data_IF_053317164805
#
_entry.id   IF_053317164805
#
_cell.length_a   1.000
_cell.length_b   1.000
_cell.length_c   1.000
_cell.angle_alpha   90.00
_cell.angle_beta   90.00
_cell.angle_gamma   90.00
#
_symmetry.space_group_name_H-M   'P 1'
#
loop_
_entity.id
_entity.type
_entity.pdbx_description
1 polymer ?
#
# COMPACT_ATOMS: atom_id res chain seq x y z
N UNK A 1 31.89 49.14 8.62
CA UNK A 1 32.56 50.17 9.45
C UNK A 1 33.99 49.83 8.86
N UNK A 2 34.87 48.98 9.02
CA UNK A 2 36.10 48.83 9.02
C UNK A 2 36.92 49.00 7.45
N UNK A 3 36.40 48.97 6.64
CA UNK A 3 36.97 49.49 5.22
C UNK A 3 36.62 50.87 5.20
N UNK A 4 35.88 51.71 5.66
CA UNK A 4 35.59 52.72 5.44
C UNK A 4 36.64 53.45 6.42
N UNK A 5 36.95 53.20 7.65
CA UNK A 5 38.22 53.40 8.41
C UNK A 5 39.38 53.50 7.82
N UNK A 6 39.57 52.33 7.13
CA UNK A 6 40.88 51.84 6.18
C UNK A 6 40.58 52.73 5.27
N UNK A 7 39.73 52.84 4.20
CA UNK A 7 39.59 54.34 3.31
C UNK A 7 40.05 55.37 3.70
N UNK A 8 39.52 55.72 5.13
CA UNK A 8 40.03 57.07 5.34
C UNK A 8 41.20 57.31 5.44
N UNK A 9 42.19 56.15 6.12
CA UNK A 9 43.84 55.97 6.73
C UNK A 9 44.67 55.82 5.28
N UNK A 10 44.14 54.83 3.78
CA UNK A 10 45.00 55.13 2.94
C UNK A 10 44.47 56.91 1.86
N UNK A 11 43.36 57.54 2.34
CA UNK A 11 43.84 58.92 1.82
C UNK A 11 44.60 59.75 2.27
N UNK A 12 44.24 59.90 4.28
CA UNK A 12 45.48 60.63 4.74
C UNK A 12 47.12 59.90 4.73
N UNK A 13 47.16 58.84 3.79
CA UNK A 13 48.71 58.51 3.44
C UNK A 13 48.87 58.88 2.02
N UNK A 14 47.80 59.12 1.27
CA UNK A 14 48.06 59.78 0.39
C UNK A 14 47.69 59.12 -1.09
N UNK A 15 47.42 57.85 -0.35
CA UNK A 15 46.85 56.43 -1.45
C UNK A 15 45.67 56.37 -1.60
N UNK A 16 45.00 56.97 -3.05
CA UNK A 16 43.74 57.29 -3.39
C UNK A 16 43.20 55.45 -4.25
N UNK A 17 44.41 54.98 -4.82
CA UNK A 17 43.83 53.71 -5.22
C UNK A 17 43.87 52.18 -4.28
N UNK A 18 44.26 52.13 -2.96
CA UNK A 18 44.04 51.59 -2.08
C UNK A 18 42.38 52.16 -1.31
N UNK A 19 42.66 53.51 -1.03
CA UNK A 19 41.07 54.02 -0.77
C UNK A 19 39.92 53.87 -1.69
N UNK A 20 39.97 53.56 -3.12
CA UNK A 20 39.49 53.15 -3.72
C UNK A 20 38.99 51.72 -3.65
N UNK A 21 39.82 51.33 -3.47
CA UNK A 21 40.09 49.17 -3.08
C UNK A 21 39.08 48.80 -1.96
N UNK A 22 39.53 49.66 -0.98
CA UNK A 22 38.82 49.93 -0.15
C UNK A 22 37.17 50.01 0.57
N UNK A 23 36.53 50.87 -0.35
CA UNK A 23 35.42 51.57 -0.78
C UNK A 23 34.37 50.40 -1.45
N UNK A 24 35.34 50.21 -2.88
CA UNK A 24 34.72 49.44 -3.51
C UNK A 24 34.15 47.91 -3.10
N UNK A 25 35.28 47.04 -2.05
CA UNK A 25 35.01 46.13 -1.01
C UNK A 25 33.87 46.28 0.34
N UNK A 26 34.15 47.41 0.33
CA UNK A 26 32.59 48.13 1.53
C UNK A 26 31.09 47.78 0.56
N UNK A 27 31.31 48.46 -0.78
CA UNK A 27 30.32 48.25 -1.57
C UNK A 27 29.43 47.38 -1.53
N UNK A 28 30.03 46.02 -2.05
CA UNK A 28 30.31 44.76 -2.64
C UNK A 28 29.63 43.89 -0.90
N UNK A 29 30.17 44.05 -0.40
CA UNK A 29 29.80 43.73 1.39
C UNK A 29 28.02 44.34 1.69
N UNK A 30 27.81 45.87 1.53
CA UNK A 30 26.92 46.13 1.35
C UNK A 30 25.90 45.65 0.58
N UNK A 31 26.51 45.33 -0.71
CA UNK A 31 25.32 44.52 -1.65
C UNK A 31 24.97 43.27 -1.63
N UNK A 32 26.52 42.61 -0.84
CA UNK A 32 25.79 41.21 -0.69
C UNK A 32 24.80 41.12 0.71
N UNK A 33 24.63 41.70 1.81
CA UNK A 33 24.38 42.32 2.72
C UNK A 33 22.86 42.33 2.62
N UNK A 34 22.39 43.06 1.73
CA UNK A 34 21.09 43.89 1.43
C UNK A 34 20.63 42.44 0.42
N UNK A 35 21.49 42.00 -0.78
CA UNK A 35 20.67 40.67 -0.92
C UNK A 35 20.81 38.97 0.17
N UNK A 36 21.43 39.50 1.05
CA UNK A 36 20.81 37.89 1.98
C UNK A 36 19.63 38.94 2.98
N UNK A 37 19.65 39.89 3.03
CA UNK A 37 18.39 40.34 3.81
C UNK A 37 17.19 40.04 2.91
N UNK A 38 17.24 40.27 1.17
CA UNK A 38 16.19 40.14 0.87
C UNK A 38 15.28 38.56 0.54
N UNK A 39 16.57 37.73 0.39
CA UNK A 39 16.66 36.44 1.23
C UNK A 39 15.73 36.01 2.22
N UNK A 40 16.32 35.98 3.18
CA UNK A 40 15.69 35.88 4.72
C UNK A 40 14.30 36.70 4.70
N UNK A 41 13.76 37.56 4.09
CA UNK A 41 12.71 38.16 4.43
C UNK A 41 12.05 37.23 3.22
N UNK A 42 12.32 36.78 1.77
CA UNK A 42 11.10 35.32 1.07
C UNK A 42 11.25 34.02 2.21
N UNK A 43 12.13 33.75 2.50
CA UNK A 43 12.22 32.45 3.42
C UNK A 43 11.55 33.26 4.42
N UNK A 44 11.11 33.84 5.26
CA UNK A 44 10.14 33.97 6.47
C UNK A 44 9.10 33.93 5.51
N UNK A 45 8.58 34.92 4.55
CA UNK A 45 7.37 34.64 3.87
C UNK A 45 6.96 33.12 3.46
N UNK A 46 7.83 32.43 3.55
CA UNK A 46 7.54 30.90 2.82
C UNK A 46 7.55 30.25 4.21
N UNK A 47 7.67 30.20 5.36
CA UNK A 47 7.66 29.63 6.82
C UNK A 47 5.99 30.34 7.06
N UNK A 48 6.04 31.52 6.77
CA UNK A 48 3.99 31.84 7.40
C UNK A 48 3.53 31.42 6.49
N UNK A 49 3.36 31.21 5.27
CA UNK A 49 2.47 30.01 4.10
C UNK A 49 2.95 29.00 5.00
N UNK A 50 3.61 28.05 4.85
CA UNK A 50 4.12 26.99 5.68
C UNK A 50 3.64 26.49 6.90
N UNK A 51 3.37 27.67 7.78
CA UNK A 51 2.53 27.14 8.81
C UNK A 51 1.09 27.33 8.78
N UNK A 52 0.63 28.34 8.13
CA UNK A 52 -1.03 28.75 7.59
C UNK A 52 -1.64 27.29 7.04
N UNK A 53 -0.48 26.99 6.14
CA UNK A 53 -1.20 25.18 5.68
C UNK A 53 -0.70 24.47 6.60
N UNK A 54 -0.19 24.26 7.33
CA UNK A 54 0.43 23.06 8.45
C UNK A 54 -1.18 23.40 9.27
N UNK A 55 -1.78 24.89 9.76
CA UNK A 55 -2.91 24.55 10.70
C UNK A 55 -3.91 24.24 10.10
N UNK A 56 -3.95 24.45 8.78
CA UNK A 56 -5.49 23.89 7.86
C UNK A 56 -5.34 22.69 7.78
N UNK A 57 -3.94 21.96 7.31
CA UNK A 57 -4.22 20.40 7.46
C UNK A 57 -4.64 19.80 8.80
N UNK A 58 -4.02 20.66 9.53
CA UNK A 58 -4.70 20.35 11.44
C UNK A 58 -5.68 20.39 11.39
N UNK A 59 -6.84 21.16 10.99
CA UNK A 59 -7.64 22.12 10.94
C UNK A 59 -8.55 20.15 10.33
N UNK A 60 -8.27 19.92 8.77
CA UNK A 60 -8.62 19.25 8.06
C UNK A 60 -8.80 17.65 8.34
N UNK A 61 -7.70 17.51 9.32
CA UNK A 61 -7.20 16.01 10.18
C UNK A 61 -8.23 15.87 11.11
N UNK A 62 -8.62 17.02 11.62
CA UNK A 62 -9.69 17.09 13.08
C UNK A 62 -11.03 16.68 12.38
N UNK A 63 -11.86 17.60 11.31
CA UNK A 63 -12.44 16.95 10.97
C UNK A 63 -12.62 15.95 10.01
N UNK A 64 -12.04 15.64 9.45
CA UNK A 64 -11.77 14.07 8.85
C UNK A 64 -11.80 12.96 9.85
N UNK A 65 -11.25 13.57 11.20
CA UNK A 65 -11.53 12.09 12.21
C UNK A 65 -12.92 12.36 12.76
N UNK A 66 -13.52 13.21 12.79
CA UNK A 66 -14.82 13.59 13.76
C UNK A 66 -15.31 13.09 12.67
N UNK A 67 -15.72 12.88 10.76
CA UNK A 67 -16.53 12.48 10.42
C UNK A 67 -16.18 10.88 10.17
N UNK A 68 -14.88 10.18 10.65
CA UNK A 68 -15.04 8.87 10.50
C UNK A 68 -15.68 8.45 11.78
N UNK A 69 -15.27 8.88 12.99
CA UNK A 69 -15.92 8.57 14.10
C UNK A 69 -17.15 8.57 14.11
N UNK A 70 -17.95 9.87 13.44
CA UNK A 70 -19.75 9.59 12.97
C UNK A 70 -19.71 8.22 11.68
N UNK A 71 -18.97 8.07 11.06
CA UNK A 71 -19.21 7.23 10.21
C UNK A 71 -19.28 5.98 11.12
N UNK A 72 -18.11 5.76 11.93
CA UNK A 72 -18.21 4.45 12.82
C UNK A 72 -19.56 4.35 13.47
N UNK A 73 -19.89 5.23 14.37
CA UNK A 73 -20.85 5.39 14.85
C UNK A 73 -22.62 4.79 14.28
N UNK A 74 -22.83 5.60 12.85
CA UNK A 74 -23.64 4.81 12.01
C UNK A 74 -23.75 3.68 11.77
N UNK A 75 -22.07 3.06 11.10
CA UNK A 75 -22.07 1.87 11.13
C UNK A 75 -22.28 0.42 11.93
N UNK A 76 -22.07 0.86 13.46
CA UNK A 76 -22.47 0.57 14.51
C UNK A 76 -24.21 -0.01 14.50
N UNK A 77 -24.51 1.34 14.50
CA UNK A 77 -26.03 1.46 15.12
C UNK A 77 -26.82 0.70 13.70
N UNK A 78 -26.46 1.32 12.31
CA UNK A 78 -26.80 0.04 10.93
C UNK A 78 -26.51 -1.25 11.39
N UNK A 79 -25.84 -1.71 12.13
CA UNK A 79 -25.23 -3.50 12.56
C UNK A 79 -26.57 -3.61 13.65
N UNK A 80 -26.59 -2.56 14.68
CA UNK A 80 -27.25 -2.91 15.73
C UNK A 80 -28.80 -3.42 15.33
N UNK A 81 -29.27 -2.26 14.57
CA UNK A 81 -30.39 -2.43 13.88
C UNK A 81 -30.48 -3.81 12.92
N UNK A 82 -29.86 -4.44 11.75
CA UNK A 82 -29.97 -5.15 11.10
C UNK A 82 -30.05 -6.64 12.30
N UNK A 83 -28.94 -6.60 13.03
CA UNK A 83 -29.14 -7.53 13.93
C UNK A 83 -30.53 -7.72 14.90
N UNK A 84 -31.06 -6.47 15.39
CA UNK A 84 -32.69 -6.45 16.03
C UNK A 84 -33.53 -6.81 14.87
N UNK A 85 -33.68 -6.21 13.70
CA UNK A 85 -34.55 -6.44 12.53
C UNK A 85 -34.41 -8.60 12.13
N UNK A 86 -33.20 -8.86 12.27
CA UNK A 86 -33.27 -10.29 11.74
C UNK A 86 -33.44 -10.83 13.11
N UNK A 87 -33.37 -10.92 14.14
CA UNK A 87 -33.78 -11.18 15.20
C UNK A 87 -35.67 -11.07 15.26
N UNK A 88 -36.13 -9.75 15.46
CA UNK A 88 -37.88 -9.51 15.03
C UNK A 88 -38.13 -10.29 13.75
N UNK A 89 -37.53 -10.67 12.80
CA UNK A 89 -37.79 -10.88 11.47
C UNK A 89 -38.23 -13.00 12.05
N UNK A 90 -36.92 -13.07 12.99
CA UNK A 90 -37.53 -14.47 13.17
C UNK A 90 -38.44 -14.38 14.39
N UNK A 91 -38.75 -13.62 15.18
CA UNK A 91 -39.67 -13.79 16.11
C UNK A 91 -40.87 -13.21 15.56
N UNK A 92 -41.28 -12.14 15.52
CA UNK A 92 -42.91 -12.25 14.29
C UNK A 92 -43.14 -12.80 13.07
N UNK A 93 -42.38 -13.84 12.95
CA UNK A 93 -42.43 -14.65 11.68
C UNK A 93 -42.41 -16.43 12.00
N UNK A 94 -42.45 -16.08 13.41
CA UNK A 94 -43.00 -18.11 14.21
C UNK A 94 -43.90 -17.31 14.66
N UNK A 95 -45.48 -17.84 14.42
CA UNK A 95 -46.15 -18.76 14.97
C UNK A 95 -45.98 -20.34 15.14
N UNK A 96 -45.85 -20.67 16.25
CA UNK A 96 -45.36 -21.90 16.03
C UNK A 96 -45.80 -23.16 15.54
N UNK A 97 -46.56 -22.60 14.76
CA UNK A 97 -47.20 -22.98 13.28
C UNK A 97 -46.58 -23.08 12.14
N UNK A 98 -45.89 -21.61 11.72
CA UNK A 98 -45.14 -21.60 10.48
C UNK A 98 -43.35 -22.26 11.14
N UNK A 99 -43.04 -22.36 11.78
CA UNK A 99 -42.07 -23.33 12.34
C UNK A 99 -42.17 -25.15 12.29
N UNK A 100 -43.53 -25.01 12.64
CA UNK A 100 -43.99 -26.76 12.35
C UNK A 100 -44.22 -26.92 11.17
N UNK A 101 -44.93 -25.92 10.00
CA UNK A 101 -45.82 -26.36 8.52
C UNK A 101 -43.56 -26.31 8.06
N UNK A 102 -42.68 -25.43 8.24
CA UNK A 102 -41.13 -25.61 7.63
C UNK A 102 -40.42 -27.21 7.67
N UNK A 103 -40.94 -27.18 8.97
CA UNK A 103 -40.33 -28.68 9.98
C UNK A 103 -41.02 -29.91 8.70
N UNK A 104 -42.51 -29.83 8.67
CA UNK A 104 -43.27 -30.76 8.41
C UNK A 104 -42.55 -30.69 6.52
N UNK A 105 -42.25 -29.69 5.60
CA UNK A 105 -41.90 -29.48 4.27
C UNK A 105 -40.72 -30.03 3.90
N UNK A 106 -39.63 -30.29 5.11
CA UNK A 106 -38.52 -30.17 5.37
C UNK A 106 -38.40 -31.94 5.44
N UNK A 107 -39.41 -32.36 6.30
CA UNK A 107 -39.56 -34.57 6.55
C UNK A 107 -40.30 -34.28 5.44
N UNK A 108 -41.19 -33.85 4.77
CA UNK A 108 -41.89 -34.34 3.38
C UNK A 108 -41.02 -34.36 2.61
N UNK A 109 -40.29 -33.27 2.11
CA UNK A 109 -39.24 -33.15 1.36
C UNK A 109 -37.73 -34.11 1.15
N UNK A 110 -37.48 -34.85 2.64
CA UNK A 110 -36.53 -35.65 3.30
C UNK A 110 -37.02 -36.94 2.54
N UNK A 111 -38.67 -36.99 3.05
CA UNK A 111 -39.66 -38.71 2.51
C UNK A 111 -39.27 -38.48 1.35
N UNK A 112 -39.83 -37.90 0.54
CA UNK A 112 -40.22 -37.65 -0.83
C UNK A 112 -38.53 -38.02 -1.32
N UNK A 113 -37.44 -37.57 -1.22
CA UNK A 113 -36.19 -37.44 -1.14
C UNK A 113 -35.45 -39.54 -1.19
N UNK A 114 -36.06 -39.45 0.07
CA UNK A 114 -35.78 -40.71 0.45
C UNK A 114 -36.81 -42.21 -0.48
N UNK A 115 -38.17 -41.95 -0.86
CA UNK A 115 -38.92 -42.28 -1.43
C UNK A 115 -38.31 -42.42 -3.11
N UNK A 116 -37.86 -41.53 -3.35
CA UNK A 116 -37.15 -41.59 -4.75
C UNK A 116 -35.66 -41.79 -4.62
N UNK A 117 -35.24 -42.21 -3.72
CA UNK A 117 -33.76 -42.60 -3.39
C UNK A 117 -33.80 -44.58 -3.17
N UNK A 118 -35.45 -44.73 -2.39
CA UNK A 118 -35.51 -46.47 -2.94
C UNK A 118 -35.68 -46.76 -4.09
N UNK A 119 -36.77 -45.73 -4.77
CA UNK A 119 -37.09 -46.45 -5.95
C UNK A 119 -36.42 -46.21 -7.19
N UNK A 120 -35.04 -45.47 -6.67
CA UNK A 120 -33.92 -45.42 -7.65
C UNK A 120 -32.81 -46.15 -7.95
N UNK A 121 -33.13 -47.14 -6.41
CA UNK A 121 -32.39 -47.93 -5.80
C UNK A 121 -32.75 -49.43 -6.70
N UNK A 122 -34.21 -49.42 -6.29
CA UNK A 122 -35.07 -50.73 -6.98
C UNK A 122 -35.09 -50.64 -8.52
N UNK A 123 -34.88 -49.58 -9.37
CA UNK A 123 -34.82 -49.31 -11.19
C UNK A 123 -33.40 -49.29 -11.32
N UNK A 124 -32.73 -50.11 -10.54
CA UNK A 124 -30.89 -50.24 -11.26
C UNK A 124 -30.97 -51.88 -11.71
N UNK A 125 -32.57 -52.08 -12.55
CA UNK A 125 -32.47 -53.05 -13.24
C UNK A 125 -33.38 -52.97 -14.57
N UNK A 126 -33.05 -51.54 -15.55
CA UNK A 126 -33.49 -51.99 -16.91
C UNK A 126 -32.39 -51.36 -17.65
N UNK A 127 -32.00 -51.56 -18.95
CA UNK A 127 -30.95 -51.27 -19.42
C UNK A 127 -30.66 -50.33 -20.89
N UNK A 128 -29.93 -49.68 -20.82
CA UNK A 128 -29.66 -48.66 -21.81
C UNK A 128 -28.57 -47.40 -21.38
N UNK A 129 -27.98 -47.65 -20.38
CA UNK A 129 -26.74 -46.37 -19.65
C UNK A 129 -25.35 -46.89 -20.83
N UNK A 130 -25.47 -46.87 -22.00
CA UNK A 130 -24.38 -47.13 -22.84
C UNK A 130 -23.36 -45.83 -22.36
N UNK A 131 -23.51 -44.72 -21.69
CA UNK A 131 -22.69 -43.74 -21.71
C UNK A 131 -21.86 -43.95 -20.22
N UNK A 132 -21.75 -45.09 -19.31
CA UNK A 132 -21.25 -45.35 -18.26
C UNK A 132 -19.87 -46.05 -18.60
N UNK A 133 -19.97 -46.49 -19.99
CA UNK A 133 -18.88 -46.76 -20.34
C UNK A 133 -17.73 -46.22 -21.45
N UNK A 134 -18.34 -44.72 -22.15
CA UNK A 134 -17.44 -43.81 -22.52
C UNK A 134 -17.28 -43.27 -21.29
N UNK A 135 -17.66 -42.59 -20.74
CA UNK A 135 -16.83 -42.12 -19.76
C UNK A 135 -15.58 -42.60 -19.04
N UNK A 136 -15.67 -44.04 -18.99
CA UNK A 136 -14.69 -44.72 -18.35
C UNK A 136 -13.63 -44.47 -19.14
N UNK A 137 -13.68 -44.54 -20.53
CA UNK A 137 -12.62 -44.62 -21.32
C UNK A 137 -12.26 -43.49 -21.64
N UNK A 138 -12.74 -42.05 -21.02
CA UNK A 138 -12.14 -41.03 -21.45
C UNK A 138 -11.53 -40.45 -20.22
N UNK A 139 -12.00 -41.40 -18.59
CA UNK A 139 -11.27 -41.10 -17.61
C UNK A 139 -9.85 -41.71 -17.79
N UNK A 140 -9.97 -42.79 -18.09
CA UNK A 140 -8.45 -43.91 -18.43
C UNK A 140 -7.93 -42.95 -19.18
N UNK A 141 -8.31 -42.66 -20.30
CA UNK A 141 -6.80 -41.28 -21.01
C UNK A 141 -7.20 -40.08 -20.65
N UNK A 142 -8.05 -39.10 -19.74
CA UNK A 142 -7.62 -38.17 -19.14
C UNK A 142 -6.00 -38.31 -17.99
N UNK A 143 -6.18 -39.43 -17.23
CA UNK A 143 -5.00 -39.83 -16.31
C UNK A 143 -3.78 -39.80 -16.72
N UNK A 144 -3.44 -39.35 -18.01
CA UNK A 144 -2.38 -39.33 -18.39
C UNK A 144 -1.96 -38.65 -18.88
N UNK A 145 -2.07 -37.53 -19.35
CA UNK A 145 -1.30 -36.16 -19.82
C UNK A 145 -1.29 -34.78 -19.53
N UNK A 146 -2.22 -34.57 -18.83
CA UNK A 146 -2.14 -32.79 -17.96
C UNK A 146 -1.03 -32.28 -17.15
N UNK A 147 -1.00 -33.01 -16.31
CA UNK A 147 -0.12 -32.31 -15.23
C UNK A 147 1.12 -32.36 -15.59
N UNK A 148 1.78 -33.15 -16.31
CA UNK A 148 3.18 -32.58 -16.55
C UNK A 148 3.05 -31.66 -17.40
N UNK A 149 2.68 -31.97 -17.90
CA UNK A 149 2.67 -30.77 -19.10
C UNK A 149 2.40 -29.30 -18.80
N UNK A 150 1.48 -29.57 -17.89
CA UNK A 150 1.20 -27.80 -17.13
C UNK A 150 2.41 -27.93 -16.34
N UNK A 151 3.08 -28.43 -15.63
CA UNK A 151 4.51 -28.29 -14.69
C UNK A 151 5.47 -27.92 -15.58
N UNK A 152 5.24 -28.45 -16.46
CA UNK A 152 6.39 -28.32 -17.71
C UNK A 152 6.71 -26.40 -18.10
N UNK A 153 5.36 -26.32 -18.14
CA UNK A 153 4.65 -24.98 -18.65
C UNK A 153 5.18 -23.62 -17.69
N UNK A 154 5.00 -24.38 -16.58
CA UNK A 154 4.99 -23.37 -15.25
C UNK A 154 6.79 -23.35 -15.12
N UNK A 155 7.15 -23.81 -15.55
CA UNK A 155 8.56 -24.25 -15.14
C UNK A 155 9.75 -23.39 -16.05
N UNK A 156 8.94 -23.76 -17.48
CA UNK A 156 9.54 -22.45 -18.61
C UNK A 156 9.39 -21.13 -17.91
N UNK A 157 8.08 -20.86 -17.73
CA UNK A 157 7.98 -19.29 -17.56
C UNK A 157 8.52 -18.66 -16.47
N UNK A 158 8.80 -19.75 -15.20
CA UNK A 158 9.62 -19.19 -14.05
C UNK A 158 11.12 -19.15 -14.21
N UNK A 159 11.35 -19.84 -14.70
CA UNK A 159 13.11 -19.89 -15.10
C UNK A 159 13.61 -18.43 -16.65
N UNK A 160 12.51 -18.24 -17.30
CA UNK A 160 12.73 -16.96 -18.70
C UNK A 160 12.35 -15.67 -17.63
N UNK A 161 12.01 -15.36 -16.57
CA UNK A 161 11.90 -14.12 -16.27
C UNK A 161 12.78 -13.94 -14.52
N UNK A 162 13.64 -14.88 -14.52
CA UNK A 162 15.30 -14.82 -13.72
C UNK A 162 16.22 -14.43 -14.37
N UNK A 163 16.03 -14.32 -15.69
CA UNK A 163 17.86 -13.97 -16.76
C UNK A 163 17.58 -12.23 -17.09
N UNK A 164 16.68 -11.40 -16.71
CA UNK A 164 16.67 -10.33 -17.84
C UNK A 164 17.04 -8.93 -16.82
N UNK A 165 17.60 -8.91 -15.24
CA UNK A 165 17.62 -7.81 -14.87
C UNK A 165 19.10 -8.36 -13.78
N UNK A 166 20.26 -9.11 -14.44
CA UNK A 166 21.52 -8.59 -13.90
C UNK A 166 22.69 -8.45 -14.76
N UNK A 167 22.84 -7.70 -15.26
CA UNK A 167 24.06 -6.86 -15.74
C UNK A 167 24.59 -5.69 -15.80
N UNK A 168 24.14 -5.08 -14.64
CA UNK A 168 25.11 -3.34 -14.72
C UNK A 168 25.46 -2.95 -13.43
N UNK A 169 25.70 -4.03 -12.13
CA UNK A 169 25.63 -3.61 -10.94
C UNK A 169 26.99 -4.42 -10.24
N UNK A 170 27.97 -5.03 -11.00
CA UNK A 170 29.05 -5.53 -10.53
C UNK A 170 30.42 -5.19 -9.60
N UNK A 171 30.00 -3.58 -9.55
CA UNK A 171 31.47 -2.83 -8.98
C UNK A 171 31.70 -2.12 -7.78
N UNK A 172 30.08 -2.58 -7.06
CA UNK A 172 30.18 -0.99 -5.82
C UNK A 172 29.95 -2.29 -4.51
N UNK A 173 30.03 -3.68 -4.73
CA UNK A 173 29.75 -4.84 -3.68
C UNK A 173 31.21 -4.89 -2.81
N UNK A 174 32.17 -5.02 -3.83
CA UNK A 174 33.59 -5.80 -3.60
C UNK A 174 33.96 -4.87 -2.61
N UNK A 175 34.14 -3.36 -2.88
CA UNK A 175 34.65 -2.37 -2.16
C UNK A 175 34.17 -1.87 -1.05
N UNK A 176 32.84 -2.23 -0.20
CA UNK A 176 31.97 -2.03 0.77
C UNK A 176 32.55 -2.75 1.52
N UNK A 177 33.14 -4.26 1.03
CA UNK A 177 33.42 -5.50 2.24
C UNK A 177 34.90 -5.01 2.32
N UNK A 178 35.79 -4.56 1.25
CA UNK A 178 36.99 -4.49 1.27
C UNK A 178 37.28 -3.17 2.78
N UNK A 179 36.56 -2.69 2.59
CA UNK A 179 36.64 -1.62 3.81
C UNK A 179 36.06 -1.81 5.34
N UNK A 180 35.44 -2.90 5.56
CA UNK A 180 34.61 -3.62 6.70
C UNK A 180 35.69 -4.53 7.39
N UNK A 181 36.51 -5.17 5.98
CA UNK A 181 37.43 -5.75 6.88
C UNK A 181 39.13 -4.89 7.21
N UNK A 182 39.12 -3.81 6.77
CA UNK A 182 40.07 -3.04 7.03
C UNK A 182 39.80 -2.22 8.19
N UNK A 183 38.53 -2.26 8.37
CA UNK A 183 38.05 -1.74 9.96
C UNK A 183 38.44 -2.52 10.84
N UNK A 184 37.86 -3.82 11.05
CA UNK A 184 38.28 -4.85 11.61
C UNK A 184 39.77 -5.39 11.36
N UNK A 185 40.87 -5.26 10.98
CA UNK A 185 42.19 -5.51 11.08
C UNK A 185 42.74 -4.29 11.89
N UNK A 186 42.25 -2.70 11.98
CA UNK A 186 42.62 -1.90 12.55
C UNK A 186 42.37 -1.76 14.09
N UNK A 187 41.11 -2.08 14.24
CA UNK A 187 40.12 -1.98 15.59
C UNK A 187 40.81 -3.81 16.21
N UNK A 188 42.24 -4.73 15.88
CA UNK A 188 42.62 -5.24 16.57
C UNK A 188 42.19 -6.75 17.49
N UNK A 189 41.15 -7.32 16.61
CA UNK A 189 40.34 -8.52 16.85
C UNK A 189 40.49 -9.12 15.65
#
# INVERSE_FOLDING_TARGET
EDWYNRAQLALKAGNEELAREALSRRQQQADASEATTVQIDSQAEAIDKLYEGMQMLESKILEAKSKKEQLAARARTAKSTQQVNDMLGGLTGTTSMDAFERMEEKVSALEAAAEVSAEMSTNKALPGSAESDIEKQFKMLESGSSVDDELAKMKGLLQGSSDADSSSSSSSSSKVDDDFEKLKKDAGL
#
